data_IF_433033448354
#
_entry.id   IF_433033448354
#
_cell.length_a   1.000
_cell.length_b   1.000
_cell.length_c   1.000
_cell.angle_alpha   90.00
_cell.angle_beta   90.00
_cell.angle_gamma   90.00
#
_symmetry.space_group_name_H-M   'P 1'
#
loop_
_entity.id
_entity.type
_entity.pdbx_description
1 polymer ?
#
# COMPACT_ATOMS: atom_id res chain seq x y z
N UNK A 1 17.46 -49.75 68.07
CA UNK A 1 16.80 -48.81 67.62
C UNK A 1 17.84 -47.73 66.74
N UNK A 2 17.13 -47.46 65.52
CA UNK A 2 17.85 -46.85 64.29
C UNK A 2 16.83 -45.71 64.70
N UNK A 3 17.77 -44.78 64.48
CA UNK A 3 17.77 -43.44 64.43
C UNK A 3 17.52 -42.51 62.65
N UNK A 4 16.32 -42.47 62.07
CA UNK A 4 16.28 -41.99 60.80
C UNK A 4 16.47 -40.58 61.02
N UNK A 5 17.83 -39.65 60.35
CA UNK A 5 17.84 -38.56 60.07
C UNK A 5 17.51 -38.07 58.98
N UNK A 6 15.72 -36.94 58.68
CA UNK A 6 15.17 -36.20 57.58
C UNK A 6 16.48 -35.12 56.88
N UNK A 7 16.72 -35.35 56.13
CA UNK A 7 17.38 -34.31 55.60
C UNK A 7 15.95 -33.56 54.75
N UNK A 8 15.87 -32.55 54.93
CA UNK A 8 14.66 -31.37 54.62
C UNK A 8 15.75 -30.21 53.46
N UNK A 9 15.69 -30.77 52.39
CA UNK A 9 16.54 -29.57 51.41
C UNK A 9 15.42 -29.03 50.45
N UNK A 10 15.50 -27.36 51.42
CA UNK A 10 14.44 -26.40 51.01
C UNK A 10 14.92 -26.32 49.19
N UNK A 11 14.06 -26.29 48.29
CA UNK A 11 14.80 -26.31 46.86
C UNK A 11 13.49 -24.71 47.29
N UNK A 12 14.33 -23.38 47.33
CA UNK A 12 13.76 -22.15 47.05
C UNK A 12 14.03 -22.06 45.62
N UNK A 13 12.44 -22.05 44.68
CA UNK A 13 12.71 -22.60 43.48
C UNK A 13 12.25 -20.51 43.67
N UNK A 14 13.35 -20.28 43.31
CA UNK A 14 13.17 -18.36 43.14
C UNK A 14 12.66 -18.42 41.75
N UNK A 15 11.25 -18.23 41.21
CA UNK A 15 10.50 -18.45 40.17
C UNK A 15 10.64 -16.85 39.30
N UNK A 16 11.53 -16.76 38.82
CA UNK A 16 12.06 -15.18 37.91
C UNK A 16 10.61 -15.44 37.19
N UNK A 17 9.61 -14.59 37.26
CA UNK A 17 8.51 -13.98 36.80
C UNK A 17 9.22 -13.18 35.80
N UNK A 18 10.10 -13.60 34.49
CA UNK A 18 10.29 -12.67 33.72
C UNK A 18 8.57 -12.24 33.36
N UNK A 19 8.06 -11.42 33.56
CA UNK A 19 6.68 -10.78 32.79
C UNK A 19 6.53 -11.10 31.67
N UNK A 20 5.85 -11.44 31.22
CA UNK A 20 5.68 -11.74 28.91
C UNK A 20 5.09 -10.20 29.05
N UNK A 21 6.14 -9.29 28.24
CA UNK A 21 5.60 -8.14 27.74
C UNK A 21 4.77 -8.33 27.13
N UNK A 22 3.34 -7.80 26.74
CA UNK A 22 2.42 -7.92 26.21
C UNK A 22 2.37 -6.71 25.48
N UNK A 23 2.00 -6.82 23.88
CA UNK A 23 1.79 -5.73 23.33
C UNK A 23 0.56 -4.82 23.57
N UNK A 24 -0.21 -4.80 24.49
CA UNK A 24 -0.73 -3.53 25.08
C UNK A 24 0.32 -2.70 26.11
N UNK A 25 1.72 -2.96 26.48
CA UNK A 25 2.40 -2.11 27.28
C UNK A 25 2.66 -1.34 26.26
N UNK A 26 3.05 -1.29 25.14
CA UNK A 26 3.52 -0.24 24.01
C UNK A 26 2.71 0.87 23.92
N UNK A 27 3.78 1.77 23.84
CA UNK A 27 3.51 3.25 24.33
C UNK A 27 3.25 4.14 22.51
N UNK A 28 2.30 4.83 22.49
CA UNK A 28 1.83 6.04 21.49
C UNK A 28 2.98 6.80 20.52
N UNK A 29 2.71 7.67 21.74
CA UNK A 29 3.60 9.39 21.78
C UNK A 29 5.07 8.76 22.02
N UNK A 30 6.36 8.91 21.01
CA UNK A 30 7.85 9.03 20.39
C UNK A 30 8.08 10.12 21.37
N UNK A 31 9.41 10.18 22.17
CA UNK A 31 9.88 10.99 22.75
C UNK A 31 10.86 11.73 20.60
N UNK A 32 11.07 12.84 21.29
CA UNK A 32 11.51 14.01 19.98
C UNK A 32 12.95 13.12 19.59
N UNK A 33 14.14 12.42 20.80
CA UNK A 33 15.13 11.72 20.53
C UNK A 33 15.10 10.49 19.26
N UNK A 34 13.65 10.22 19.78
CA UNK A 34 13.20 9.18 19.18
C UNK A 34 12.98 8.71 17.57
N UNK A 35 12.40 9.81 17.49
CA UNK A 35 12.30 10.03 16.13
C UNK A 35 13.61 10.38 15.22
N UNK A 36 14.58 11.49 16.00
CA UNK A 36 15.45 11.95 15.57
C UNK A 36 16.91 10.06 14.80
N UNK A 37 16.48 9.11 16.22
CA UNK A 37 16.56 8.29 15.91
C UNK A 37 16.65 7.18 14.93
N UNK A 38 15.27 7.22 14.65
CA UNK A 38 14.51 6.73 13.98
C UNK A 38 15.33 7.31 12.47
N UNK A 39 14.57 8.61 12.27
CA UNK A 39 15.50 9.00 10.90
C UNK A 39 16.85 8.93 10.05
N UNK A 40 17.95 8.93 11.28
CA UNK A 40 18.73 8.25 10.67
C UNK A 40 18.91 6.71 10.36
N UNK A 41 18.25 6.13 11.18
CA UNK A 41 18.42 4.32 10.99
C UNK A 41 17.52 4.11 9.47
N UNK A 42 16.03 4.60 9.26
CA UNK A 42 15.43 4.49 8.31
C UNK A 42 15.92 4.60 6.81
N UNK A 43 17.04 5.37 6.44
CA UNK A 43 17.57 4.93 5.28
C UNK A 43 18.72 3.75 5.24
N UNK A 44 19.08 2.72 6.20
CA UNK A 44 20.01 1.82 6.39
C UNK A 44 18.67 0.62 5.81
N UNK A 45 17.44 1.02 6.58
CA UNK A 45 16.49 -0.10 5.89
C UNK A 45 15.82 0.05 4.23
N UNK A 46 17.02 0.56 3.62
CA UNK A 46 16.83 0.61 2.29
C UNK A 46 16.46 -0.69 0.86
N UNK A 47 17.46 -1.85 2.25
CA UNK A 47 17.48 -3.24 1.47
C UNK A 47 16.45 -4.31 2.52
N UNK A 48 16.15 -3.27 3.25
CA UNK A 48 14.73 -4.18 4.00
C UNK A 48 13.66 -5.08 3.66
N UNK A 49 13.27 -6.36 3.34
CA UNK A 49 12.14 -7.20 3.12
C UNK A 49 11.85 -7.49 4.54
N UNK A 50 10.51 -8.05 3.96
CA UNK A 50 9.29 -8.69 4.54
C UNK A 50 9.20 -10.30 3.58
N UNK A 51 9.66 -11.08 4.90
CA UNK A 51 9.39 -12.17 4.43
C UNK A 51 7.84 -13.43 5.13
N UNK A 52 6.71 -13.57 4.59
CA UNK A 52 6.05 -14.04 5.20
C UNK A 52 5.79 -15.89 4.79
N UNK A 53 5.70 -16.84 6.09
CA UNK A 53 5.85 -18.23 5.88
C UNK A 53 4.92 -18.83 6.70
N UNK A 54 4.90 -19.73 6.93
CA UNK A 54 4.06 -20.79 7.53
C UNK A 54 4.54 -20.69 9.12
N UNK A 55 5.68 -20.79 8.93
CA UNK A 55 6.25 -20.50 10.27
C UNK A 55 6.11 -19.29 10.79
N UNK A 56 5.52 -18.11 9.87
CA UNK A 56 5.44 -16.56 10.27
C UNK A 56 6.08 -15.28 9.49
N UNK A 57 6.23 -14.30 10.54
CA UNK A 57 6.91 -13.35 9.69
C UNK A 57 7.81 -12.70 10.49
N UNK A 58 9.10 -12.70 9.12
CA UNK A 58 10.25 -12.66 8.99
C UNK A 58 10.47 -11.27 8.52
N UNK A 59 11.51 -10.43 9.26
CA UNK A 59 11.63 -8.76 8.75
C UNK A 59 13.14 -8.99 8.72
N UNK A 60 13.50 -8.22 7.72
CA UNK A 60 15.40 -7.94 7.71
C UNK A 60 15.12 -6.92 8.05
N UNK A 61 15.85 -6.47 8.98
CA UNK A 61 16.48 -5.21 9.80
C UNK A 61 18.02 -4.35 9.31
N UNK A 62 18.12 -4.71 8.05
CA UNK A 62 19.26 -4.47 7.60
C UNK A 62 20.99 -4.90 8.03
N UNK A 63 22.00 -3.88 8.01
CA UNK A 63 22.98 -4.86 8.46
C UNK A 63 23.19 -4.95 10.07
N UNK A 64 24.06 -5.68 10.58
CA UNK A 64 24.07 -5.92 11.76
C UNK A 64 24.68 -4.68 12.79
N UNK A 65 25.80 -3.65 12.25
CA UNK A 65 26.52 -2.53 12.45
C UNK A 65 25.16 -1.35 12.56
N UNK A 66 24.32 -1.14 11.69
CA UNK A 66 23.46 0.02 12.01
C UNK A 66 21.84 -0.80 12.53
N UNK A 67 21.50 -1.84 13.13
CA UNK A 67 20.83 -2.39 13.55
C UNK A 67 21.14 -2.56 15.07
N UNK A 68 22.42 -2.44 15.06
CA UNK A 68 22.90 -2.61 16.84
C UNK A 68 23.17 -0.88 17.08
N UNK A 69 23.53 -0.08 16.25
CA UNK A 69 23.15 1.45 17.07
C UNK A 69 21.84 1.76 16.90
N UNK A 70 20.54 1.22 16.66
CA UNK A 70 19.53 1.97 16.63
C UNK A 70 19.02 1.12 18.15
N UNK A 71 19.20 -0.51 18.11
CA UNK A 71 18.55 -1.40 18.85
C UNK A 71 19.86 -1.30 20.33
N UNK A 72 19.91 -0.11 20.98
CA UNK A 72 20.68 0.11 21.94
C UNK A 72 20.20 -0.38 23.39
N UNK A 73 18.92 -0.10 23.73
CA UNK A 73 18.23 -0.25 25.16
C UNK A 73 17.73 -1.13 25.69
N UNK A 74 17.19 -2.03 26.47
CA UNK A 74 16.77 -3.05 26.82
C UNK A 74 15.38 -3.14 26.18
N UNK A 75 14.61 -2.16 25.69
CA UNK A 75 13.15 -1.93 25.60
C UNK A 75 13.22 -1.43 23.98
N UNK A 76 14.58 -1.34 23.69
CA UNK A 76 14.06 -1.44 22.20
C UNK A 76 13.54 -2.39 21.14
N UNK A 77 12.76 -2.11 20.15
CA UNK A 77 12.70 -3.37 19.80
C UNK A 77 11.38 -3.49 18.42
N UNK A 78 11.12 -4.18 17.72
CA UNK A 78 10.22 -4.26 16.81
C UNK A 78 8.78 -5.39 17.14
N UNK A 79 7.60 -4.47 16.31
CA UNK A 79 6.66 -5.23 16.56
C UNK A 79 6.06 -5.38 15.04
N UNK A 80 5.43 -7.06 14.96
CA UNK A 80 4.59 -6.84 13.87
C UNK A 80 2.78 -6.05 14.06
N UNK A 81 1.84 -5.73 13.18
CA UNK A 81 0.57 -5.42 13.37
C UNK A 81 -0.03 -5.82 12.07
N UNK A 82 -0.92 -6.38 12.07
CA UNK A 82 -1.50 -7.28 10.79
C UNK A 82 -3.03 -6.19 10.48
N UNK A 83 -2.89 -5.61 9.71
CA UNK A 83 -4.27 -4.33 9.71
C UNK A 83 -4.97 -5.36 8.31
N UNK A 84 -6.46 -5.54 8.62
CA UNK A 84 -7.09 -6.40 7.79
C UNK A 84 -7.82 -5.08 6.88
N UNK A 85 -7.67 -5.38 5.66
CA UNK A 85 -8.35 -4.51 4.67
C UNK A 85 -9.89 -3.74 4.81
N UNK A 86 -10.63 -4.54 5.35
CA UNK A 86 -11.77 -4.87 5.95
C UNK A 86 -12.37 -3.18 6.35
N UNK A 87 -11.56 -2.08 7.74
CA UNK A 87 -11.61 -1.02 7.42
C UNK A 87 -11.66 0.09 7.09
N UNK A 88 -10.77 -0.12 5.26
CA UNK A 88 -10.91 0.55 4.07
C UNK A 88 -12.00 0.26 3.65
N UNK A 89 -12.92 -0.97 3.50
CA UNK A 89 -14.13 -0.66 2.92
C UNK A 89 -14.80 0.39 2.74
N UNK A 90 -15.27 1.01 2.15
CA UNK A 90 -16.27 2.33 2.32
C UNK A 90 -17.69 2.13 2.16
N UNK A 91 -18.50 1.70 3.22
CA UNK A 91 -19.62 2.48 3.64
C UNK A 91 -19.98 3.68 4.84
N UNK A 92 -19.33 4.81 4.09
CA UNK A 92 -20.07 5.74 5.52
C UNK A 92 -18.95 6.44 6.42
N UNK A 93 -17.63 6.43 5.84
CA UNK A 93 -16.52 7.59 6.94
C UNK A 93 -16.69 7.07 8.22
N UNK A 94 -16.93 5.70 8.60
CA UNK A 94 -16.75 5.09 9.55
C UNK A 94 -15.18 4.58 10.00
N UNK A 95 -14.18 5.09 8.71
CA UNK A 95 -12.50 4.78 8.90
C UNK A 95 -11.95 5.97 9.89
N UNK A 96 -12.61 6.94 10.02
CA UNK A 96 -12.23 7.91 10.70
C UNK A 96 -12.84 8.32 12.14
N UNK A 97 -13.86 8.02 12.32
CA UNK A 97 -14.85 7.88 13.84
C UNK A 97 -14.02 6.89 14.67
N UNK A 98 -13.64 5.45 14.06
CA UNK A 98 -13.25 4.47 14.54
C UNK A 98 -11.85 5.09 16.20
N UNK A 99 -11.57 4.81 16.55
CA UNK A 99 -10.46 4.38 17.45
C UNK A 99 -9.01 4.10 16.89
N UNK A 100 -8.58 4.62 16.62
CA UNK A 100 -6.54 4.30 15.67
C UNK A 100 -6.09 5.02 15.85
N UNK A 101 -4.61 4.77 15.41
CA UNK A 101 -3.56 5.72 15.28
C UNK A 101 -3.69 6.89 14.50
N UNK A 102 -4.34 6.82 13.32
CA UNK A 102 -4.73 7.96 12.75
C UNK A 102 -5.41 9.43 13.79
N UNK A 103 -5.87 9.03 15.00
CA UNK A 103 -6.85 10.09 15.67
C UNK A 103 -5.99 9.74 16.87
N UNK A 104 -4.83 9.12 17.38
CA UNK A 104 -4.65 9.28 18.23
C UNK A 104 -5.06 8.65 19.40
N UNK A 105 -6.06 7.61 19.34
CA UNK A 105 -6.93 7.06 20.14
C UNK A 105 -6.49 5.88 20.59
N UNK A 106 -5.44 5.32 20.06
CA UNK A 106 -4.97 3.44 19.63
C UNK A 106 -3.74 3.50 19.44
N UNK A 107 -2.62 3.16 20.01
CA UNK A 107 -1.39 3.01 19.39
C UNK A 107 -1.37 1.95 18.11
N UNK A 108 -2.32 0.91 17.97
CA UNK A 108 -2.63 -0.20 16.99
C UNK A 108 -3.74 -0.12 15.97
N UNK A 109 -3.65 -0.04 15.04
CA UNK A 109 -4.56 -0.05 13.49
C UNK A 109 -5.21 -1.49 13.74
N UNK A 110 -4.46 -2.45 14.09
CA UNK A 110 -4.72 -3.85 13.61
C UNK A 110 -4.06 -4.76 14.89
N UNK A 111 -4.41 -5.84 14.69
CA UNK A 111 -3.72 -7.15 15.43
C UNK A 111 -2.20 -6.85 15.40
N UNK A 112 -1.62 -6.77 17.05
CA UNK A 112 -0.51 -6.48 16.80
C UNK A 112 0.25 -7.89 17.55
N UNK A 113 1.19 -8.45 17.01
CA UNK A 113 1.95 -9.39 17.43
C UNK A 113 3.01 -9.04 18.96
N UNK A 114 3.75 -10.55 19.43
CA UNK A 114 4.21 -10.48 20.67
C UNK A 114 5.79 -8.79 20.05
N UNK A 115 5.92 -8.18 21.15
CA UNK A 115 6.65 -7.46 20.63
C UNK A 115 8.01 -8.16 20.76
N UNK A 116 9.03 -8.17 19.63
CA UNK A 116 10.64 -8.72 19.56
C UNK A 116 11.42 -7.72 19.85
N UNK A 117 12.39 -7.52 21.68
CA UNK A 117 13.16 -6.73 21.96
C UNK A 117 14.77 -6.97 21.34
N UNK A 118 15.29 -6.05 21.86
CA UNK A 118 17.00 -6.13 21.54
C UNK A 118 17.52 -7.82 21.65
N UNK A 119 16.87 -8.03 22.70
CA UNK A 119 18.07 -9.08 22.96
C UNK A 119 18.04 -10.61 22.41
N UNK A 120 16.71 -10.29 21.74
CA UNK A 120 16.09 -11.07 20.77
C UNK A 120 16.40 -10.59 19.40
N UNK A 121 16.25 -9.91 18.78
CA UNK A 121 16.64 -9.09 17.75
C UNK A 121 18.06 -9.36 17.17
N UNK A 122 19.29 -8.71 18.45
CA UNK A 122 20.59 -9.08 17.88
C UNK A 122 21.22 -10.18 18.87
N UNK A 123 20.46 -11.46 18.91
CA UNK A 123 20.91 -12.49 19.36
C UNK A 123 21.52 -13.31 18.55
N UNK A 124 21.48 -13.90 17.53
CA UNK A 124 21.58 -15.02 16.09
C UNK A 124 21.58 -14.33 14.86
N UNK A 125 22.22 -14.52 14.23
CA UNK A 125 22.26 -14.68 12.87
C UNK A 125 21.34 -15.35 11.88
N UNK A 126 21.14 -15.26 10.93
CA UNK A 126 20.38 -16.62 10.06
C UNK A 126 21.15 -18.09 10.39
N UNK A 127 22.44 -18.02 10.23
CA UNK A 127 22.84 -19.10 10.88
C UNK A 127 22.70 -19.58 12.03
N UNK A 128 22.00 -19.07 13.12
CA UNK A 128 21.96 -19.25 14.56
C UNK A 128 23.82 -19.04 15.01
N UNK A 129 24.42 -18.07 14.38
CA UNK A 129 25.53 -17.69 15.51
C UNK A 129 25.88 -16.66 15.88
N UNK A 130 26.13 -16.35 16.82
CA UNK A 130 26.10 -15.09 17.94
C UNK A 130 26.91 -14.51 17.64
N UNK A 131 28.00 -14.36 17.11
CA UNK A 131 29.04 -13.52 15.91
C UNK A 131 28.70 -12.69 15.36
N UNK A 132 27.56 -11.76 15.09
CA UNK A 132 27.77 -11.09 13.69
C UNK A 132 28.92 -9.92 13.29
N UNK A 133 29.43 -10.42 12.23
CA UNK A 133 29.84 -9.15 11.53
C UNK A 133 29.10 -7.88 11.14
N UNK A 134 29.88 -6.96 10.90
CA UNK A 134 29.15 -5.50 10.88
C UNK A 134 28.78 -5.24 9.78
N UNK A 135 28.64 -6.26 8.36
CA UNK A 135 27.95 -6.08 7.52
C UNK A 135 27.04 -7.45 7.31
N UNK A 136 27.04 -8.03 8.18
CA UNK A 136 25.56 -9.05 7.79
C UNK A 136 24.92 -8.92 8.19
N UNK A 137 23.45 -9.34 7.68
CA UNK A 137 22.23 -9.00 7.82
C UNK A 137 21.26 -9.44 9.07
N UNK A 138 20.43 -8.90 9.61
CA UNK A 138 19.71 -9.25 10.99
C UNK A 138 18.68 -9.52 10.18
N UNK A 139 18.03 -10.83 10.49
CA UNK A 139 16.68 -11.53 10.64
C UNK A 139 16.07 -11.55 11.54
N UNK A 140 15.19 -10.79 11.62
CA UNK A 140 13.94 -10.88 12.89
C UNK A 140 12.58 -11.73 12.94
N UNK A 141 12.84 -12.88 13.46
CA UNK A 141 11.32 -13.35 13.46
C UNK A 141 10.39 -13.08 14.42
N UNK A 142 9.45 -12.21 14.12
CA UNK A 142 7.98 -11.72 14.83
C UNK A 142 7.43 -12.53 15.18
N UNK A 143 7.00 -13.43 15.37
CA UNK A 143 5.59 -14.36 15.39
C UNK A 143 5.04 -14.82 14.31
N UNK A 144 4.51 -15.59 14.44
CA UNK A 144 3.17 -16.39 14.09
C UNK A 144 2.28 -15.36 12.93
N UNK A 145 1.64 -15.41 11.79
CA UNK A 145 0.18 -14.56 11.35
C UNK A 145 -0.62 -15.65 11.94
N UNK A 146 -1.59 -14.43 12.97
CA UNK A 146 -2.72 -14.80 13.39
C UNK A 146 -3.88 -15.66 12.61
N UNK A 147 -4.55 -16.50 13.14
CA UNK A 147 -5.25 -17.27 12.37
C UNK A 147 -6.75 -16.63 11.83
N UNK A 148 -7.19 -17.16 10.88
CA UNK A 148 -8.64 -15.89 10.55
C UNK A 148 -8.51 -14.71 9.98
N UNK A 149 -6.94 -14.13 9.37
CA UNK A 149 -6.96 -13.23 8.85
C UNK A 149 -7.29 -13.51 7.26
N UNK A 150 -7.94 -12.14 6.88
CA UNK A 150 -8.07 -12.56 5.32
C UNK A 150 -7.01 -12.37 4.75
N UNK A 151 -6.44 -12.87 2.93
CA UNK A 151 -5.32 -12.65 2.28
C UNK A 151 -5.26 -10.92 2.04
N UNK A 152 -6.16 -10.32 1.41
CA UNK A 152 -5.90 -8.80 1.87
C UNK A 152 -5.78 -8.36 2.81
N UNK A 153 -4.41 -8.02 3.03
CA UNK A 153 -4.06 -7.22 4.65
C UNK A 153 -2.88 -6.50 4.02
N UNK A 154 -2.49 -5.51 5.48
CA UNK A 154 -1.03 -4.71 5.54
C UNK A 154 -0.86 -4.98 6.71
N UNK A 155 0.78 -5.41 6.69
CA UNK A 155 1.64 -5.79 7.80
C UNK A 155 2.34 -4.53 8.10
N UNK A 156 2.12 -3.75 9.13
CA UNK A 156 2.91 -2.78 9.81
C UNK A 156 4.38 -3.50 10.41
N UNK A 157 5.30 -2.88 10.39
CA UNK A 157 6.73 -3.83 10.96
C UNK A 157 6.76 -1.94 11.81
N UNK A 158 6.56 -1.86 13.10
CA UNK A 158 6.53 -1.10 14.13
C UNK A 158 7.96 -0.83 14.82
N UNK A 159 8.87 -0.10 14.73
CA UNK A 159 10.00 -0.18 15.17
C UNK A 159 9.72 1.02 16.93
N UNK A 160 10.23 0.26 18.14
CA UNK A 160 9.93 0.49 19.32
C UNK A 160 11.79 1.18 19.51
N UNK A 161 11.47 2.24 20.42
CA UNK A 161 12.38 3.39 20.93
C UNK A 161 11.49 3.17 22.65
N UNK A 162 12.55 2.49 23.63
CA UNK A 162 12.12 2.29 24.97
C UNK A 162 10.67 2.23 25.08
N UNK A 163 10.13 0.96 24.59
CA UNK A 163 8.53 0.78 24.45
C UNK A 163 7.63 1.75 23.67
N UNK A 164 8.10 2.83 22.99
CA UNK A 164 7.60 3.77 22.66
C UNK A 164 7.65 3.50 20.70
N UNK A 165 6.13 3.58 19.94
CA UNK A 165 6.45 3.39 18.32
C UNK A 165 7.16 4.79 17.80
N UNK A 166 8.10 4.77 17.56
CA UNK A 166 9.15 5.84 17.02
C UNK A 166 9.50 5.75 14.97
N UNK A 167 9.00 4.30 14.46
CA UNK A 167 8.67 4.29 13.00
C UNK A 167 8.22 3.27 12.99
N UNK A 168 7.48 3.61 11.81
CA UNK A 168 6.73 2.45 11.14
C UNK A 168 7.03 2.03 9.39
N UNK A 169 7.47 0.80 8.89
CA UNK A 169 7.44 0.08 7.67
C UNK A 169 6.30 -0.74 7.15
N UNK A 170 5.60 -0.56 6.60
CA UNK A 170 4.35 -0.79 5.69
C UNK A 170 4.52 -1.74 4.74
N UNK A 171 4.03 -2.72 4.89
CA UNK A 171 4.20 -3.58 3.61
C UNK A 171 2.43 -4.69 3.28
N UNK A 172 2.43 -4.11 1.80
CA UNK A 172 0.69 -4.90 1.16
C UNK A 172 0.50 -6.25 0.89
N UNK A 173 0.29 -6.70 1.70
CA UNK A 173 -0.44 -8.06 0.85
C UNK A 173 -1.23 -7.90 -0.26
N UNK A 174 -0.88 -8.33 -1.73
CA UNK A 174 -2.01 -8.33 -2.58
C UNK A 174 -1.84 -9.64 -3.36
N UNK A 175 -2.68 -10.35 -3.55
CA UNK A 175 -2.89 -12.14 -4.18
C UNK A 175 -1.51 -12.61 -4.39
N UNK A 176 -0.66 -13.08 -2.76
CA UNK A 176 0.60 -13.46 -3.49
C UNK A 176 1.56 -13.26 -3.49
N UNK A 177 1.46 -11.52 -2.90
CA UNK A 177 2.74 -10.59 -3.33
C UNK A 177 3.11 -9.63 -2.44
N UNK A 178 4.00 -9.38 -1.38
CA UNK A 178 4.37 -8.45 -0.42
C UNK A 178 4.93 -7.00 -1.05
N UNK A 179 4.18 -6.03 -1.06
CA UNK A 179 4.76 -4.90 -1.70
C UNK A 179 5.14 -4.07 -0.31
N UNK A 180 6.94 -3.92 -0.29
CA UNK A 180 6.92 -2.55 0.19
C UNK A 180 6.54 -1.16 -0.32
N UNK A 181 5.59 -0.96 0.54
CA UNK A 181 5.05 0.70 -0.10
C UNK A 181 6.72 1.89 0.18
N UNK A 182 6.96 2.35 -0.75
CA UNK A 182 7.60 3.66 -0.13
C UNK A 182 6.55 5.13 -0.71
N UNK A 183 6.06 5.70 0.62
CA UNK A 183 4.91 6.71 0.17
C UNK A 183 6.37 7.98 -0.27
N UNK A 184 6.20 7.92 -1.69
CA UNK A 184 6.49 9.32 -2.09
C UNK A 184 5.60 9.21 -3.33
N UNK A 185 4.50 9.14 -2.67
CA UNK A 185 2.81 9.56 -3.32
C UNK A 185 2.88 11.24 -3.16
N UNK A 186 3.70 11.91 -3.89
CA UNK A 186 3.19 13.15 -3.40
C UNK A 186 1.60 13.89 -3.48
N UNK A 187 1.44 14.05 -1.76
CA UNK A 187 0.16 14.24 -1.32
C UNK A 187 -0.07 15.21 -2.66
N UNK A 188 -0.98 14.97 -3.02
CA UNK A 188 -2.30 15.62 -4.49
C UNK A 188 -2.96 16.07 -3.45
N UNK A 189 -2.94 17.94 -3.24
CA UNK A 189 -4.19 18.19 -2.53
C UNK A 189 -5.29 17.58 -2.67
N UNK A 190 -5.73 17.29 -1.42
CA UNK A 190 -7.32 16.75 -1.87
C UNK A 190 -8.20 18.20 -1.30
N UNK A 191 -9.13 19.02 -2.10
CA UNK A 191 -9.15 20.03 -1.90
C UNK A 191 -10.67 19.83 -1.03
N UNK A 192 -10.63 20.67 0.10
CA UNK A 192 -12.09 20.44 0.89
C UNK A 192 -13.21 19.90 0.71
N UNK A 193 -14.09 18.93 1.53
CA UNK A 193 -15.10 18.68 1.06
C UNK A 193 -16.12 19.73 0.53
N UNK A 194 -16.60 20.90 0.36
CA UNK A 194 -17.38 22.27 0.01
C UNK A 194 -16.90 22.24 -1.83
N UNK A 195 -15.49 22.06 -2.00
CA UNK A 195 -15.44 21.30 -3.13
C UNK A 195 -15.46 20.19 -4.19
N UNK A 196 -16.78 19.86 -3.61
CA UNK A 196 -17.04 18.97 -4.41
C UNK A 196 -17.21 19.13 -6.13
N UNK A 197 -17.04 20.19 -6.66
CA UNK A 197 -16.92 20.53 -7.92
C UNK A 197 -16.33 19.25 -8.18
N UNK A 198 -16.46 18.18 -9.16
CA UNK A 198 -15.35 17.10 -9.67
C UNK A 198 -14.66 17.95 -10.49
N UNK A 199 -13.05 17.96 -10.26
CA UNK A 199 -12.26 18.52 -11.17
C UNK A 199 -12.11 17.71 -12.67
N UNK A 200 -13.00 18.63 -13.37
CA UNK A 200 -13.28 18.19 -14.50
C UNK A 200 -11.60 19.29 -15.48
N UNK A 201 -10.55 18.49 -15.35
CA UNK A 201 -9.76 19.59 -16.23
C UNK A 201 -10.47 20.17 -17.23
N UNK A 202 -10.26 20.87 -17.88
CA UNK A 202 -10.54 21.67 -19.00
C UNK A 202 -10.13 21.19 -19.88
N UNK A 203 -10.91 19.95 -20.42
CA UNK A 203 -10.67 19.06 -21.91
C UNK A 203 -11.13 20.11 -22.79
N UNK A 204 -9.85 21.18 -23.28
CA UNK A 204 -9.98 21.90 -24.78
C UNK A 204 -9.76 20.49 -26.14
N UNK A 205 -11.30 20.06 -25.85
CA UNK A 205 -11.83 18.88 -26.83
C UNK A 205 -11.18 19.70 -28.18
N UNK A 206 -10.01 19.37 -28.80
CA UNK A 206 -10.00 19.98 -29.81
C UNK A 206 -10.77 18.97 -30.86
N UNK A 207 -11.45 19.66 -31.84
CA UNK A 207 -12.74 19.24 -32.60
C UNK A 207 -11.79 19.63 -33.78
N UNK A 208 -11.76 18.30 -34.79
CA UNK A 208 -11.44 18.42 -36.48
C UNK A 208 -12.60 18.05 -36.49
N UNK A 209 -12.80 18.59 -37.80
CA UNK A 209 -14.28 18.59 -38.69
C UNK A 209 -13.77 18.24 -40.23
N UNK A 210 -14.49 17.59 -41.25
CA UNK A 210 -14.41 16.68 -42.05
C UNK A 210 -15.97 16.97 -42.51
N UNK A 211 -16.11 17.69 -44.23
CA UNK A 211 -17.17 18.04 -44.43
C UNK A 211 -16.86 17.33 -46.11
N UNK A 212 -17.95 16.52 -46.33
CA UNK A 212 -17.91 15.74 -47.49
C UNK A 212 -18.68 16.67 -47.91
N UNK A 213 -18.81 16.64 -49.95
CA UNK A 213 -20.16 17.01 -50.37
C UNK A 213 -20.17 15.85 -51.08
N UNK A 214 -21.66 15.97 -51.79
CA UNK A 214 -21.84 14.67 -52.61
C UNK A 214 -22.90 15.77 -53.72
N UNK A 215 -22.84 15.07 -55.13
CA UNK A 215 -23.84 15.55 -56.16
C UNK A 215 -25.18 14.92 -55.85
N UNK A 216 -25.94 15.48 -56.69
CA UNK A 216 -27.77 15.22 -56.90
C UNK A 216 -27.54 13.22 -56.56
N UNK A 217 -28.60 13.07 -55.60
CA UNK A 217 -28.30 11.55 -55.85
C UNK A 217 -27.09 10.57 -55.60
N UNK A 218 -25.97 11.02 -55.18
CA UNK A 218 -25.16 10.67 -55.23
C UNK A 218 -24.37 10.18 -53.52
N UNK A 219 -23.96 8.73 -53.30
CA UNK A 219 -23.70 8.47 -52.23
C UNK A 219 -22.11 8.13 -52.07
N UNK A 220 -21.51 8.10 -53.05
CA UNK A 220 -20.00 8.28 -52.95
C UNK A 220 -19.36 9.76 -52.67
N UNK A 221 -18.79 10.14 -51.84
CA UNK A 221 -17.30 10.93 -51.47
C UNK A 221 -16.16 10.75 -52.31
N UNK A 222 -15.78 12.38 -52.45
CA UNK A 222 -14.88 12.52 -53.13
C UNK A 222 -13.63 11.67 -52.43
N UNK A 223 -12.84 10.71 -53.32
CA UNK A 223 -11.79 9.52 -52.67
C UNK A 223 -10.81 10.06 -52.47
N UNK A 224 -10.69 11.62 -52.47
CA UNK A 224 -9.40 12.56 -51.94
C UNK A 224 -9.52 12.62 -50.67
N UNK A 225 -10.67 13.01 -50.87
CA UNK A 225 -10.43 13.66 -48.92
C UNK A 225 -11.25 12.18 -48.21
N UNK A 226 -11.92 10.90 -48.76
CA UNK A 226 -11.65 9.99 -47.85
C UNK A 226 -10.37 9.76 -47.46
N UNK A 227 -9.34 9.73 -48.28
CA UNK A 227 -8.27 9.42 -47.74
C UNK A 227 -7.57 9.92 -47.16
N UNK A 228 -7.90 11.58 -47.18
CA UNK A 228 -7.51 12.58 -46.07
C UNK A 228 -7.71 12.12 -44.62
N UNK A 229 -9.14 11.77 -44.29
CA UNK A 229 -9.65 11.41 -43.35
C UNK A 229 -8.65 10.01 -42.42
N UNK A 230 -8.70 9.36 -43.52
CA UNK A 230 -7.94 7.93 -43.44
C UNK A 230 -6.46 8.31 -42.75
N UNK A 231 -5.59 8.98 -43.53
CA UNK A 231 -4.47 9.33 -43.01
C UNK A 231 -5.07 9.81 -41.74
N UNK A 232 -5.58 10.70 -41.24
CA UNK A 232 -5.86 11.83 -40.25
C UNK A 232 -6.00 10.69 -39.37
N UNK A 233 -6.77 9.84 -39.27
CA UNK A 233 -7.15 8.55 -38.34
C UNK A 233 -6.23 7.58 -38.51
N UNK A 234 -5.17 6.99 -38.74
CA UNK A 234 -4.51 6.53 -38.95
C UNK A 234 -3.14 6.97 -37.75
N UNK A 235 -2.81 8.49 -37.99
CA UNK A 235 -2.04 9.21 -37.74
C UNK A 235 -2.36 9.55 -36.10
N UNK A 236 -3.52 9.70 -35.67
CA UNK A 236 -3.97 10.81 -34.48
C UNK A 236 -4.76 9.37 -33.75
N UNK A 237 -5.10 8.19 -33.98
CA UNK A 237 -6.24 7.49 -33.87
C UNK A 237 -6.42 7.09 -32.21
N UNK A 238 -5.08 7.30 -31.28
CA UNK A 238 -4.94 7.06 -30.22
C UNK A 238 -5.70 8.10 -28.97
N UNK A 239 -5.51 8.90 -29.88
CA UNK A 239 -6.15 10.69 -28.86
C UNK A 239 -7.32 10.92 -29.58
N UNK A 240 -7.86 10.39 -30.25
CA UNK A 240 -9.23 10.36 -30.81
C UNK A 240 -10.43 10.05 -29.68
N UNK A 241 -11.29 10.20 -28.78
CA UNK A 241 -11.81 10.07 -27.71
C UNK A 241 -13.36 10.02 -28.14
N UNK A 242 -13.99 10.85 -29.21
CA UNK A 242 -15.29 10.56 -29.91
C UNK A 242 -15.32 10.89 -31.55
N UNK A 243 -16.18 10.26 -32.01
CA UNK A 243 -16.26 10.72 -33.58
C UNK A 243 -17.58 10.36 -33.70
N UNK A 244 -18.24 12.06 -34.67
CA UNK A 244 -19.48 11.91 -34.95
C UNK A 244 -19.56 12.18 -36.61
N UNK A 245 -20.74 11.08 -37.15
CA UNK A 245 -21.13 11.23 -37.96
C UNK A 245 -22.37 11.69 -38.88
N UNK A 246 -22.51 12.94 -39.31
CA UNK A 246 -23.72 13.92 -39.64
C UNK A 246 -23.76 13.71 -41.28
N UNK A 247 -24.86 13.29 -41.63
CA UNK A 247 -25.21 12.80 -42.74
C UNK A 247 -26.57 14.42 -43.05
N UNK A 248 -26.35 14.98 -44.58
CA UNK A 248 -27.77 15.66 -44.75
C UNK A 248 -27.97 14.70 -46.17
N UNK A 249 -29.40 15.34 -46.29
CA UNK A 249 -30.23 15.43 -47.99
C UNK A 249 -30.64 16.67 -47.77
N UNK A 250 -31.47 17.16 -49.46
CA UNK A 250 -31.57 17.71 -50.05
C UNK A 250 -33.13 18.19 -49.28
N UNK A 251 -33.71 19.49 -49.28
CA UNK A 251 -35.36 19.59 -48.57
C UNK A 251 -36.40 19.41 -50.34
N UNK A 252 -35.04 19.50 -51.39
CA UNK A 252 -36.13 19.11 -52.24
C UNK A 252 -36.18 18.04 -52.76
N UNK A 253 -37.29 17.09 -53.39
CA UNK A 253 -37.74 15.93 -54.21
C UNK A 253 -38.38 15.59 -52.84
N UNK A 254 -38.45 14.06 -52.75
CA UNK A 254 -39.21 13.00 -52.36
C UNK A 254 -38.78 12.70 -50.69
N UNK A 255 -39.56 12.73 -49.83
CA UNK A 255 -38.67 12.84 -48.43
C UNK A 255 -38.32 11.17 -48.39
N UNK A 256 -39.09 9.95 -48.37
CA UNK A 256 -38.38 8.89 -48.24
C UNK A 256 -37.12 8.87 -49.11
N UNK A 257 -37.09 9.22 -50.41
CA UNK A 257 -35.47 9.23 -51.12
C UNK A 257 -34.76 9.47 -50.35
N UNK A 258 -34.99 11.05 -49.99
CA UNK A 258 -33.77 12.04 -49.48
C UNK A 258 -33.66 11.40 -48.11
N UNK A 259 -34.57 10.83 -47.68
CA UNK A 259 -34.10 10.05 -46.08
C UNK A 259 -33.00 8.60 -46.21
N UNK A 260 -33.29 7.92 -47.18
CA UNK A 260 -32.23 6.80 -47.46
C UNK A 260 -31.41 7.23 -48.48
N UNK A 261 -30.85 8.26 -49.01
CA UNK A 261 -30.03 9.27 -49.21
C UNK A 261 -28.96 9.68 -47.94
N UNK A 262 -29.71 9.90 -47.05
CA UNK A 262 -28.67 10.56 -45.71
C UNK A 262 -28.61 9.19 -44.83
N UNK A 263 -29.12 8.24 -45.13
CA UNK A 263 -28.55 7.09 -44.78
C UNK A 263 -27.57 6.59 -45.38
N UNK A 264 -27.46 6.25 -46.43
CA UNK A 264 -26.73 5.92 -46.73
C UNK A 264 -25.13 6.36 -47.53
N UNK A 265 -25.47 7.61 -47.22
CA UNK A 265 -24.16 8.84 -46.86
C UNK A 265 -23.38 8.63 -45.60
N UNK A 266 -24.21 8.29 -44.63
CA UNK A 266 -23.36 8.37 -43.55
C UNK A 266 -23.20 6.87 -43.65
N UNK A 267 -23.37 5.67 -44.44
CA UNK A 267 -23.50 4.52 -43.61
C UNK A 267 -21.66 4.06 -44.46
N UNK A 268 -21.01 5.10 -45.49
CA UNK A 268 -20.06 5.07 -46.60
C UNK A 268 -18.86 5.29 -45.50
N UNK A 269 -19.39 6.54 -44.73
CA UNK A 269 -17.78 6.40 -43.30
C UNK A 269 -18.13 6.15 -42.22
#
# INVERSE_FOLDING_TARGET
MRFTLLFLIGFMAAGHYSGAQTASSVKLNPLPEDLHAWKRYEPALKFSGLRVTAEGIIFNAGKYRDAAQFFREKYDGMIAEIVPFTPYTCPAGQAFTEPSRRNGKKAFNGIPVVPVYRSKILRLNEQGRSSYKPNDLVYVSLGSLPAGIPDLREINILFLKNNRICGIVSFHHLRDTMFRYYPRIPLIPIPPPDLCTCYQPPEKLQTVSFRFYYAVNETIPDPQMIQRVQNFLHDNFSGISRITVTSFASVEGNYPVNYRLFLSRAAIL
#
